data_IF_594530496286
#
_entry.id   IF_594530496286
#
_cell.length_a   1.000
_cell.length_b   1.000
_cell.length_c   1.000
_cell.angle_alpha   90.00
_cell.angle_beta   90.00
_cell.angle_gamma   90.00
#
_symmetry.space_group_name_H-M   'P 1'
#
loop_
_entity.id
_entity.type
_entity.pdbx_description
1 polymer ?
#
# COMPACT_ATOMS: atom_id res chain seq x y z
N UNK A 1 4.29 -20.34 2.66
CA UNK A 1 2.76 -20.15 2.51
C UNK A 1 2.83 -18.40 2.17
N UNK A 2 2.33 -18.83 0.56
CA UNK A 2 2.16 -17.18 0.32
C UNK A 2 1.35 -16.37 0.89
N UNK A 3 1.77 -14.98 0.90
CA UNK A 3 1.20 -13.91 1.86
C UNK A 3 0.84 -12.67 0.96
N UNK A 4 -0.08 -11.84 0.77
CA UNK A 4 -0.32 -10.44 0.32
C UNK A 4 -0.29 -9.64 1.06
N UNK A 5 0.37 -8.45 1.65
CA UNK A 5 0.53 -7.73 2.70
C UNK A 5 0.59 -6.38 2.13
N UNK A 6 -0.50 -4.76 2.62
CA UNK A 6 -0.69 -3.77 1.77
C UNK A 6 0.50 -3.09 2.88
N UNK A 7 1.44 -1.94 1.79
CA UNK A 7 2.84 -1.42 2.27
C UNK A 7 2.58 0.09 1.91
N UNK A 8 3.28 0.79 2.34
CA UNK A 8 3.23 2.31 1.97
C UNK A 8 4.98 2.29 1.93
N UNK A 9 5.32 2.92 0.96
CA UNK A 9 6.73 3.72 1.16
C UNK A 9 6.86 4.72 1.91
N UNK A 10 7.89 4.41 2.66
CA UNK A 10 8.30 5.62 4.08
C UNK A 10 9.25 6.47 3.28
N UNK A 11 8.79 8.10 3.02
CA UNK A 11 9.31 9.05 2.89
C UNK A 11 10.24 9.56 3.61
N UNK A 12 9.59 9.79 4.76
CA UNK A 12 10.08 10.88 6.16
C UNK A 12 10.31 9.82 7.39
N UNK A 13 11.48 9.89 7.95
CA UNK A 13 12.33 9.31 8.82
C UNK A 13 11.46 9.58 10.26
N UNK A 14 10.28 10.74 10.62
CA UNK A 14 9.81 10.61 11.66
C UNK A 14 8.60 11.54 11.68
N UNK A 15 7.80 11.79 12.56
CA UNK A 15 6.42 12.26 12.34
C UNK A 15 6.65 13.48 14.34
N UNK A 16 6.90 14.74 13.58
CA UNK A 16 6.84 15.74 14.93
C UNK A 16 5.85 15.88 15.55
N UNK A 17 4.63 15.33 15.60
CA UNK A 17 3.26 15.39 15.96
C UNK A 17 2.97 14.44 17.17
N UNK A 18 3.61 13.31 16.68
CA UNK A 18 2.81 12.43 17.54
C UNK A 18 3.91 10.91 17.41
N UNK A 19 4.01 10.09 17.95
CA UNK A 19 5.35 8.72 18.26
C UNK A 19 5.05 8.26 16.61
N UNK A 20 5.91 8.06 16.35
CA UNK A 20 5.92 7.13 14.91
C UNK A 20 7.12 5.92 14.69
N UNK A 21 6.68 4.67 14.43
CA UNK A 21 7.59 3.71 14.58
C UNK A 21 8.74 4.06 13.43
N UNK A 22 10.01 3.67 14.09
CA UNK A 22 10.78 3.11 13.06
C UNK A 22 11.16 1.91 12.39
N UNK A 23 10.96 1.91 11.13
CA UNK A 23 10.36 1.15 9.89
C UNK A 23 11.55 1.34 9.26
N UNK A 24 11.24 0.16 8.42
CA UNK A 24 11.75 -0.20 7.46
C UNK A 24 11.25 0.60 6.04
N UNK A 25 11.68 1.19 4.81
CA UNK A 25 11.24 2.06 3.87
C UNK A 25 10.38 1.41 3.92
N UNK A 26 9.71 0.16 3.43
CA UNK A 26 8.19 -0.20 3.11
C UNK A 26 7.53 -0.61 4.45
N UNK A 27 6.71 -0.02 4.92
CA UNK A 27 5.14 -0.01 6.37
C UNK A 27 4.41 -0.65 5.89
N UNK A 28 4.32 -1.64 6.15
CA UNK A 28 2.79 -2.80 6.55
C UNK A 28 1.57 -2.10 7.01
N UNK A 29 0.53 -1.71 6.10
CA UNK A 29 -0.60 -1.41 7.14
C UNK A 29 -1.25 -2.88 7.67
N UNK A 30 -1.14 -3.38 8.70
CA UNK A 30 -1.99 -4.54 9.62
C UNK A 30 -3.31 -4.11 10.01
N UNK A 31 -4.01 -5.46 9.96
CA UNK A 31 -5.55 -5.79 10.32
C UNK A 31 -6.07 -4.58 11.66
N UNK A 32 -4.94 -5.10 13.06
CA UNK A 32 -4.83 -4.39 14.04
C UNK A 32 -3.47 -4.00 14.53
N UNK A 33 -3.43 -2.67 14.11
CA UNK A 33 -2.31 -1.90 14.27
C UNK A 33 -2.16 -1.48 15.89
N UNK A 34 -1.44 -0.87 16.26
CA UNK A 34 -1.06 -0.63 17.92
C UNK A 34 -1.43 0.68 17.16
N UNK A 35 -1.65 1.87 18.46
CA UNK A 35 -1.79 3.28 17.94
C UNK A 35 -0.72 3.81 17.67
N UNK A 36 0.57 3.53 17.81
CA UNK A 36 1.51 4.10 17.66
C UNK A 36 1.67 3.76 15.76
N UNK A 37 1.34 2.64 15.21
CA UNK A 37 1.15 1.78 13.95
C UNK A 37 0.46 2.61 13.17
N UNK A 38 -1.02 2.97 13.54
CA UNK A 38 -1.72 3.89 12.95
C UNK A 38 -1.02 5.43 12.98
N UNK A 39 -0.77 6.02 14.13
CA UNK A 39 -0.05 7.42 14.02
C UNK A 39 1.26 7.39 12.78
N UNK A 40 1.78 5.93 12.73
CA UNK A 40 2.96 5.85 11.62
C UNK A 40 2.11 5.78 10.31
N UNK A 41 1.21 5.25 9.71
CA UNK A 41 0.48 4.87 8.70
C UNK A 41 0.08 6.71 8.57
N UNK A 42 -0.94 7.11 9.41
CA UNK A 42 -1.41 8.60 8.94
C UNK A 42 -0.23 9.76 8.39
N UNK A 43 1.02 9.38 9.27
CA UNK A 43 2.01 10.34 8.59
C UNK A 43 2.47 10.17 7.06
N UNK A 44 2.34 8.99 7.04
CA UNK A 44 2.95 8.48 5.85
C UNK A 44 1.72 8.81 4.80
N UNK A 45 0.69 8.91 4.66
CA UNK A 45 -0.01 9.12 3.88
C UNK A 45 -0.52 10.75 3.87
N UNK A 46 -0.23 11.50 4.72
CA UNK A 46 -0.24 13.12 5.21
C UNK A 46 1.35 12.95 4.12
N UNK A 47 2.53 12.94 4.56
CA UNK A 47 3.92 12.68 3.30
C UNK A 47 3.70 12.73 1.63
N UNK A 48 2.49 11.60 2.00
CA UNK A 48 2.65 11.55 0.29
C UNK A 48 1.64 12.79 -0.43
N UNK A 49 0.98 13.39 0.42
CA UNK A 49 0.27 14.51 -0.02
C UNK A 49 0.96 15.75 -0.21
N UNK A 50 2.07 15.96 0.42
CA UNK A 50 2.74 16.89 0.34
C UNK A 50 3.76 17.02 -1.42
N UNK A 51 3.82 17.61 -2.22
CA UNK A 51 4.35 17.93 -3.26
C UNK A 51 5.59 17.93 -3.28
N UNK A 52 6.51 17.83 -4.27
CA UNK A 52 8.18 17.57 -4.41
C UNK A 52 8.50 18.96 -4.27
N UNK A 53 7.86 20.06 -4.62
CA UNK A 53 7.58 21.71 -4.16
C UNK A 53 8.15 21.75 -2.65
N UNK A 54 6.97 21.52 -2.10
CA UNK A 54 6.55 21.49 -0.70
C UNK A 54 7.13 20.43 0.22
N UNK A 55 8.43 19.89 0.34
CA UNK A 55 9.15 19.17 1.12
C UNK A 55 9.31 19.38 2.43
N UNK A 56 8.16 20.19 2.95
CA UNK A 56 7.65 20.90 4.56
C UNK A 56 6.77 20.10 4.89
N UNK A 57 6.06 19.48 6.26
CA UNK A 57 4.69 20.12 6.38
C UNK A 57 4.95 20.95 7.37
N UNK A 58 4.27 22.12 6.84
CA UNK A 58 4.07 23.34 7.59
C UNK A 58 2.99 22.64 8.45
N UNK A 59 2.76 22.45 9.60
CA UNK A 59 1.74 22.10 10.33
C UNK A 59 2.07 22.79 12.04
N UNK A 60 1.27 23.48 12.63
CA UNK A 60 1.61 23.50 13.79
C UNK A 60 1.19 22.84 15.21
N UNK A 61 0.33 21.67 14.68
CA UNK A 61 0.37 20.48 15.71
C UNK A 61 -0.81 19.30 15.04
N UNK A 62 -0.94 18.80 15.59
CA UNK A 62 -1.81 17.20 14.87
C UNK A 62 -2.74 17.33 14.37
N UNK A 63 -3.34 18.25 14.74
CA UNK A 63 -5.07 18.47 14.17
C UNK A 63 -4.76 19.15 12.63
N UNK A 64 -3.67 20.47 12.60
CA UNK A 64 -3.94 20.80 11.47
C UNK A 64 -2.82 20.29 10.38
N UNK A 65 -2.02 19.32 10.91
CA UNK A 65 -1.73 18.67 10.05
C UNK A 65 -2.77 17.39 9.46
N UNK A 66 -3.47 16.75 10.24
CA UNK A 66 -4.65 16.18 9.58
C UNK A 66 -5.36 17.12 8.27
N UNK A 67 -6.28 17.97 8.95
CA UNK A 67 -6.55 19.14 8.28
C UNK A 67 -6.24 19.71 6.82
N UNK A 68 -4.74 19.77 6.81
CA UNK A 68 -4.35 19.76 5.32
C UNK A 68 -4.31 19.09 4.38
N UNK A 69 -4.05 17.70 5.07
CA UNK A 69 -4.60 16.23 4.31
C UNK A 69 -6.05 16.55 3.95
N UNK A 70 -6.27 16.40 4.25
CA UNK A 70 -8.35 16.46 4.19
C UNK A 70 -8.58 17.59 3.28
N UNK A 71 -7.95 18.70 3.13
CA UNK A 71 -8.23 20.12 1.89
C UNK A 71 -7.11 20.04 0.78
N UNK A 72 -5.95 18.91 1.28
CA UNK A 72 -5.37 18.54 -0.33
C UNK A 72 -6.04 18.06 -1.31
N UNK A 73 -6.24 18.69 -2.96
CA UNK A 73 -7.04 18.21 -4.05
C UNK A 73 -5.80 17.69 -4.88
N UNK A 74 -4.67 17.52 -4.43
CA UNK A 74 -3.69 16.28 -5.15
C UNK A 74 -4.24 14.75 -5.24
N UNK A 75 -3.85 14.73 -6.12
CA UNK A 75 -4.77 13.13 -6.95
C UNK A 75 -4.03 11.49 -5.35
N UNK A 76 -5.12 10.86 -5.46
CA UNK A 76 -5.39 9.77 -4.72
C UNK A 76 -4.03 9.00 -4.39
N UNK A 77 -2.61 9.71 -4.68
CA UNK A 77 -1.63 8.73 -4.87
C UNK A 77 -0.98 8.26 -3.45
N UNK A 78 -0.83 7.53 -3.15
CA UNK A 78 -0.84 6.14 -1.35
C UNK A 78 0.63 5.21 -2.00
N UNK A 79 2.30 6.26 -2.06
CA UNK A 79 3.22 5.23 -2.74
C UNK A 79 3.26 4.39 -1.97
N UNK A 80 3.56 2.79 -2.50
CA UNK A 80 3.30 1.53 -1.93
C UNK A 80 2.66 0.57 -2.84
N UNK A 81 2.39 -0.34 -2.47
CA UNK A 81 1.17 -1.56 -3.37
C UNK A 81 1.15 -2.35 -2.33
N UNK A 82 1.18 -3.71 -2.82
CA UNK A 82 1.36 -5.01 -2.15
C UNK A 82 2.65 -5.51 -2.37
N UNK A 83 3.14 -5.98 -1.13
CA UNK A 83 4.70 -7.03 -1.02
C UNK A 83 3.66 -8.82 -0.69
N UNK A 84 4.37 -9.29 -1.79
CA UNK A 84 4.45 -10.58 -2.02
C UNK A 84 5.33 -11.21 -0.80
N UNK A 85 4.96 -12.55 -0.53
CA UNK A 85 5.95 -13.26 0.53
C UNK A 85 5.41 -14.38 0.43
N UNK A 86 6.76 -15.54 0.32
CA UNK A 86 6.53 -16.95 0.50
C UNK A 86 7.55 -17.37 1.26
N UNK A 87 7.36 -18.26 2.15
CA UNK A 87 8.72 -18.64 3.00
C UNK A 87 9.66 -18.02 3.24
N UNK A 88 10.05 -16.95 3.18
CA UNK A 88 10.71 -15.80 4.01
C UNK A 88 11.56 -15.23 2.69
N UNK A 89 10.98 -15.16 1.83
CA UNK A 89 11.43 -14.81 0.49
C UNK A 89 10.16 -13.81 0.05
N UNK A 90 10.25 -12.58 0.03
CA UNK A 90 9.58 -11.13 -0.64
C UNK A 90 9.67 -10.17 -1.53
N UNK A 91 9.03 -10.13 -2.61
CA UNK A 91 8.89 -9.38 -3.70
C UNK A 91 8.10 -8.02 -3.21
N UNK A 92 9.04 -6.98 -3.21
CA UNK A 92 8.04 -5.37 -2.83
C UNK A 92 7.51 -5.21 -4.06
N UNK A 93 6.55 -4.01 -4.11
CA UNK A 93 6.33 -3.06 -5.04
C UNK A 93 7.62 -2.24 -5.41
N UNK A 94 7.64 -1.67 -6.55
CA UNK A 94 8.44 -0.89 -7.56
C UNK A 94 8.10 0.38 -7.14
N UNK A 95 8.65 1.44 -7.46
CA UNK A 95 8.63 2.82 -7.75
C UNK A 95 7.57 3.08 -8.66
N UNK A 96 6.70 4.38 -8.27
CA UNK A 96 6.08 4.99 -8.93
C UNK A 96 4.46 3.66 -9.41
N UNK A 97 4.18 3.45 -8.45
CA UNK A 97 2.99 2.19 -8.11
C UNK A 97 2.22 2.71 -6.67
N UNK A 98 1.06 2.81 -6.37
CA UNK A 98 0.09 3.46 -5.25
C UNK A 98 -0.59 1.92 -4.64
N UNK A 99 -0.93 2.04 -3.32
CA UNK A 99 -1.44 1.59 -2.78
C UNK A 99 -2.73 1.32 -2.79
N UNK A 100 -3.35 2.84 -3.46
CA UNK A 100 -4.73 3.17 -3.98
C UNK A 100 -5.21 2.23 -4.84
N UNK A 101 -4.06 1.38 -5.92
CA UNK A 101 -3.76 0.83 -7.08
C UNK A 101 -4.12 -0.41 -6.79
N UNK A 102 -4.03 -0.85 -5.51
CA UNK A 102 -3.86 -2.35 -4.88
C UNK A 102 -5.54 -3.30 -5.54
N UNK A 103 -6.01 -2.69 -6.07
CA UNK A 103 -7.75 -3.50 -6.62
C UNK A 103 -7.44 -4.06 -8.06
N UNK A 104 -6.32 -3.52 -8.35
CA UNK A 104 -5.66 -4.07 -9.96
C UNK A 104 -5.98 -5.10 -9.97
N UNK A 105 -4.85 -6.01 -9.53
CA UNK A 105 -4.83 -8.01 -8.86
C UNK A 105 -5.52 -8.36 -9.31
N UNK A 106 -6.91 -7.69 -9.36
CA UNK A 106 -8.60 -8.48 -9.91
C UNK A 106 -7.84 -8.89 -11.36
N UNK A 107 -7.59 -7.77 -12.06
CA UNK A 107 -7.17 -7.90 -13.51
C UNK A 107 -6.50 -8.84 -13.76
N UNK A 108 -5.45 -9.67 -12.41
CA UNK A 108 -4.33 -10.16 -12.99
C UNK A 108 -5.42 -11.64 -12.64
N UNK A 109 -6.35 -11.76 -11.91
CA UNK A 109 -7.40 -12.82 -11.85
C UNK A 109 -8.08 -13.25 -13.45
N UNK A 110 -8.60 -12.47 -14.16
CA UNK A 110 -8.68 -12.39 -15.17
C UNK A 110 -7.56 -12.39 -16.85
N UNK A 111 -6.26 -12.46 -15.86
CA UNK A 111 -5.53 -13.29 -17.10
C UNK A 111 -5.13 -11.86 -17.66
N UNK A 112 -5.08 -10.72 -16.92
CA UNK A 112 -4.45 -9.34 -17.68
C UNK A 112 -2.89 -9.45 -16.88
N UNK A 113 -1.95 -8.59 -17.75
CA UNK A 113 -1.12 -7.98 -16.87
C UNK A 113 -1.00 -6.53 -16.23
N UNK A 114 -0.36 -6.58 -14.97
CA UNK A 114 -0.69 -5.36 -14.13
C UNK A 114 0.87 -4.53 -13.76
N UNK A 115 0.80 -3.52 -14.02
CA UNK A 115 2.25 -2.76 -13.73
C UNK A 115 2.21 -2.75 -12.25
N UNK A 116 3.42 -3.59 -11.72
CA UNK A 116 3.90 -3.15 -10.78
C UNK A 116 5.17 -2.42 -9.83
N UNK A 117 5.19 -1.54 -10.67
CA UNK A 117 6.64 -0.27 -10.52
C UNK A 117 7.76 -0.57 -11.21
N UNK A 118 8.78 -0.07 -10.68
CA UNK A 118 10.13 0.11 -10.96
C UNK A 118 10.94 0.08 -9.88
N UNK A 119 12.18 -0.43 -10.35
CA UNK A 119 13.38 -0.19 -9.19
C UNK A 119 13.00 -0.84 -7.77
N UNK A 120 12.62 -1.86 -7.70
CA UNK A 120 12.55 -3.24 -8.43
C UNK A 120 11.35 -2.67 -9.45
N UNK A 121 11.47 -3.65 -10.67
CA UNK A 121 10.43 -4.04 -11.81
C UNK A 121 10.03 -5.22 -11.69
N UNK A 122 9.25 -5.62 -10.74
CA UNK A 122 8.29 -6.91 -10.79
C UNK A 122 7.44 -7.06 -11.59
N UNK A 123 7.32 -7.88 -12.62
CA UNK A 123 6.54 -8.68 -13.37
C UNK A 123 5.48 -9.98 -13.25
N UNK A 124 4.28 -9.61 -14.03
CA UNK A 124 3.56 -10.72 -13.64
C UNK A 124 3.73 -11.40 -15.03
N UNK A 125 3.32 -13.19 -14.76
CA UNK A 125 3.59 -13.72 -15.78
C UNK A 125 2.16 -15.05 -16.01
N UNK A 126 1.56 -14.99 -16.71
CA UNK A 126 0.50 -16.16 -17.02
C UNK A 126 1.17 -17.18 -17.22
N UNK A 127 1.55 -18.46 -16.59
CA UNK A 127 1.52 -19.70 -17.08
C UNK A 127 -0.18 -20.79 -16.55
N UNK A 128 -0.42 -20.73 -17.45
CA UNK A 128 -1.61 -21.80 -16.89
C UNK A 128 -2.39 -21.43 -15.87
N UNK A 129 -2.52 -22.31 -14.65
CA UNK A 129 -3.46 -22.43 -13.74
C UNK A 129 -2.47 -21.49 -12.25
N UNK A 130 -0.84 -20.64 -13.18
CA UNK A 130 -0.34 -20.62 -12.31
C UNK A 130 -0.23 -18.95 -12.47
N UNK A 131 -0.21 -18.24 -11.44
CA UNK A 131 0.55 -16.47 -11.84
C UNK A 131 1.88 -16.39 -10.93
N UNK A 132 3.07 -16.05 -12.09
CA UNK A 132 4.56 -16.24 -11.44
C UNK A 132 4.71 -14.77 -11.18
N UNK A 133 4.98 -14.02 -9.55
CA UNK A 133 5.68 -12.70 -10.21
C UNK A 133 7.03 -12.84 -9.71
N UNK A 134 7.70 -12.34 -10.91
CA UNK A 134 9.34 -12.26 -10.95
C UNK A 134 9.82 -11.06 -9.95
N UNK A 135 10.58 -10.77 -9.12
CA UNK A 135 11.31 -9.54 -8.66
C UNK A 135 11.91 -8.71 -9.44
N UNK A 136 12.32 -8.98 -10.62
CA UNK A 136 13.13 -8.23 -11.70
C UNK A 136 12.89 -9.09 -12.66
N UNK A 137 11.33 -8.11 -13.75
CA UNK A 137 11.49 -8.61 -14.88
C UNK A 137 11.21 -7.63 -16.23
N UNK A 138 10.98 -6.33 -15.84
CA UNK A 138 11.16 -5.48 -16.75
C UNK A 138 11.87 -5.00 -17.16
N UNK A 139 13.53 -5.13 -17.06
CA UNK A 139 14.38 -4.79 -17.87
C UNK A 139 14.46 -5.92 -19.14
N UNK A 140 13.56 -6.79 -18.40
CA UNK A 140 13.70 -7.33 -20.08
C UNK A 140 12.68 -7.54 -20.61
N UNK A 141 11.78 -6.45 -20.79
CA UNK A 141 11.13 -5.57 -22.02
C UNK A 141 11.89 -5.65 -23.50
N UNK A 142 13.22 -6.06 -23.40
CA UNK A 142 13.42 -6.02 -24.99
C UNK A 142 13.02 -7.19 -25.71
N UNK A 143 12.17 -8.21 -25.33
CA UNK A 143 12.41 -9.66 -26.00
C UNK A 143 13.12 -10.49 -25.39
N UNK A 144 14.22 -10.48 -24.40
CA UNK A 144 14.63 -11.24 -23.83
C UNK A 144 13.83 -12.49 -23.17
N UNK A 145 14.17 -13.94 -23.31
CA UNK A 145 13.30 -14.73 -22.23
C UNK A 145 14.18 -14.33 -20.73
N UNK A 146 13.12 -14.37 -20.22
CA UNK A 146 13.52 -14.27 -18.48
C UNK A 146 14.22 -15.37 -18.23
N UNK A 147 15.18 -15.60 -17.17
CA UNK A 147 15.90 -16.12 -16.68
C UNK A 147 15.40 -17.68 -16.03
N UNK A 148 14.65 -18.76 -16.27
CA UNK A 148 14.29 -19.65 -14.90
C UNK A 148 14.85 -19.49 -13.75
N UNK A 149 15.60 -19.03 -13.63
CA UNK A 149 16.49 -19.11 -12.35
C UNK A 149 16.85 -18.14 -11.49
N UNK A 150 15.85 -16.54 -12.15
CA UNK A 150 15.39 -15.48 -11.67
C UNK A 150 14.54 -15.45 -10.25
N UNK A 151 15.11 -15.05 -9.10
CA UNK A 151 13.43 -15.05 -8.35
C UNK A 151 12.26 -14.32 -8.26
N UNK A 152 11.47 -15.54 -8.32
CA UNK A 152 10.37 -14.98 -8.04
C UNK A 152 9.01 -16.06 -7.22
N UNK A 153 7.99 -16.02 -7.11
CA UNK A 153 6.91 -16.34 -6.25
C UNK A 153 5.49 -16.69 -7.39
N UNK A 154 5.65 -17.86 -7.42
CA UNK A 154 4.06 -18.60 -7.67
C UNK A 154 3.24 -18.87 -6.94
N UNK A 155 1.58 -18.44 -8.01
CA UNK A 155 0.76 -17.69 -7.09
C UNK A 155 -0.32 -18.82 -8.04
N UNK A 156 -0.70 -20.01 -7.29
CA UNK A 156 -2.17 -20.60 -7.82
C UNK A 156 -3.05 -19.39 -7.97
N UNK A 157 -3.79 -19.18 -9.43
CA UNK A 157 -4.84 -18.40 -9.74
C UNK A 157 -5.70 -18.47 -8.73
N UNK A 158 -6.36 -19.75 -8.63
CA UNK A 158 -7.63 -19.75 -7.29
C UNK A 158 -6.98 -19.38 -6.36
N UNK A 159 -6.42 -19.07 -5.26
CA UNK A 159 -5.99 -18.76 -4.54
C UNK A 159 -6.15 -16.57 -4.21
N UNK A 160 -5.28 -16.51 -5.23
CA UNK A 160 -5.79 -14.90 -5.74
C UNK A 160 -7.16 -14.33 -4.96
N UNK A 161 -8.13 -14.74 -5.30
CA UNK A 161 -9.48 -13.76 -4.38
C UNK A 161 -8.98 -14.14 -2.76
N UNK A 162 -8.74 -15.14 -2.48
CA UNK A 162 -8.63 -15.27 -1.15
C UNK A 162 -7.40 -14.18 -0.55
N UNK A 163 -6.37 -14.23 -1.28
CA UNK A 163 -5.23 -13.79 -0.99
C UNK A 163 -5.74 -11.95 -1.05
N UNK A 164 -6.33 -11.39 -1.61
CA UNK A 164 -7.30 -9.84 -1.95
C UNK A 164 -8.07 -9.75 -1.03
N UNK A 165 -8.75 -10.73 -0.58
CA UNK A 165 -10.04 -10.44 0.51
C UNK A 165 -9.21 -10.41 1.98
N UNK A 166 -8.12 -11.03 2.07
CA UNK A 166 -6.87 -10.79 3.19
C UNK A 166 -6.66 -9.62 3.27
N UNK A 167 -5.63 -8.97 2.18
CA UNK A 167 -5.67 -7.58 1.98
C UNK A 167 -6.54 -6.56 2.51
N UNK A 168 -7.98 -6.57 1.56
CA UNK A 168 -9.11 -5.95 2.58
C UNK A 168 -9.55 -5.85 3.91
N UNK A 169 -9.23 -6.93 4.04
CA UNK A 169 -9.32 -7.04 5.71
C UNK A 169 -8.14 -6.47 6.81
N UNK A 170 -7.14 -6.95 6.40
CA UNK A 170 -6.23 -5.89 6.82
C UNK A 170 -6.23 -4.66 6.86
N UNK A 171 -7.02 -3.62 5.59
CA UNK A 171 -7.16 -2.32 5.29
C UNK A 171 -8.37 -1.93 6.07
N UNK A 172 -9.49 -2.72 6.22
CA UNK A 172 -10.92 -2.47 6.86
C UNK A 172 -10.38 -2.82 8.24
N UNK A 173 -9.70 -3.25 8.76
CA UNK A 173 -9.60 -3.42 10.51
C UNK A 173 -8.46 -2.73 10.87
N UNK A 174 -7.71 -1.67 9.69
CA UNK A 174 -6.65 -0.06 9.96
C UNK A 174 -7.56 0.60 9.99
N UNK A 175 -9.29 0.87 8.82
CA UNK A 175 -9.86 1.96 9.15
C UNK A 175 -10.24 1.83 10.73
N UNK A 176 -10.80 0.89 11.34
CA UNK A 176 -11.61 0.37 12.71
C UNK A 176 -10.59 1.13 13.58
N UNK A 177 -9.47 0.54 13.80
CA UNK A 177 -8.38 1.47 14.69
C UNK A 177 -8.26 2.73 14.23
N UNK A 178 -8.50 3.31 13.26
CA UNK A 178 -8.23 4.24 12.91
C UNK A 178 -9.10 5.79 13.59
N UNK A 179 -10.49 5.54 13.17
CA UNK A 179 -11.05 6.10 14.02
C UNK A 179 -11.59 6.95 15.37
N UNK A 180 -10.81 5.73 16.77
CA UNK A 180 -10.92 6.15 18.03
C UNK A 180 -9.29 6.76 18.60
N UNK A 181 -8.48 6.51 17.24
CA UNK A 181 -6.62 7.35 17.19
C UNK A 181 -7.36 8.85 17.14
N UNK A 182 -7.93 9.04 15.60
CA UNK A 182 -7.78 10.35 15.59
C UNK A 182 -9.12 11.20 16.75
N UNK A 183 -10.25 10.94 17.30
CA UNK A 183 -10.74 11.16 18.45
C UNK A 183 -10.03 11.45 19.35
N UNK A 184 -8.97 10.75 19.54
CA UNK A 184 -7.85 10.73 20.76
C UNK A 184 -7.28 12.29 20.41
N UNK A 185 -7.03 12.90 19.54
CA UNK A 185 -6.25 14.21 18.83
C UNK A 185 -7.44 15.25 18.80
N UNK A 186 -8.65 15.13 17.65
CA UNK A 186 -9.69 15.84 17.57
C UNK A 186 -10.95 14.97 17.06
N UNK A 187 -11.72 14.99 17.76
CA UNK A 187 -12.83 14.45 17.31
C UNK A 187 -14.07 14.64 16.41
N UNK A 188 -14.05 15.98 15.54
CA UNK A 188 -14.99 16.35 14.48
C UNK A 188 -13.57 15.65 13.62
N UNK A 189 -12.47 15.54 13.51
CA UNK A 189 -12.23 15.30 12.39
C UNK A 189 -11.86 13.38 11.82
N UNK A 190 -12.49 12.59 12.95
CA UNK A 190 -12.41 11.15 13.00
C UNK A 190 -12.98 10.38 11.35
N UNK A 191 -14.42 10.92 11.41
CA UNK A 191 -15.03 10.47 10.51
C UNK A 191 -14.50 11.01 8.85
N UNK A 192 -14.37 12.38 9.02
CA UNK A 192 -13.71 13.12 7.46
C UNK A 192 -12.22 12.30 7.42
N UNK A 193 -11.24 12.00 8.28
CA UNK A 193 -10.23 11.42 7.83
C UNK A 193 -10.46 9.62 7.48
N UNK A 194 -11.01 9.05 8.25
CA UNK A 194 -11.95 7.35 8.17
C UNK A 194 -12.29 7.86 6.78
N UNK A 195 -12.98 8.51 6.12
CA UNK A 195 -13.76 8.93 4.96
C UNK A 195 -12.81 9.09 4.02
N UNK A 196 -11.73 9.90 3.88
CA UNK A 196 -10.84 10.59 3.13
C UNK A 196 -9.90 8.99 2.61
N UNK A 197 -9.15 8.30 3.66
CA UNK A 197 -8.58 7.26 3.86
C UNK A 197 -9.46 6.10 3.25
N UNK A 198 -10.46 5.41 3.47
CA UNK A 198 -11.61 4.67 2.60
C UNK A 198 -11.51 5.01 1.09
N UNK A 199 -11.77 6.41 0.81
CA UNK A 199 -11.89 6.91 -0.60
C UNK A 199 -10.04 6.45 -0.69
N UNK A 200 -9.82 6.96 -0.79
CA UNK A 200 -7.91 6.84 -1.33
C UNK A 200 -7.61 5.43 -1.41
N UNK A 201 -7.53 4.78 -0.53
CA UNK A 201 -7.61 3.49 -0.89
C UNK A 201 -8.37 2.52 -1.22
N UNK A 202 -9.71 3.03 -1.59
CA UNK A 202 -10.95 2.17 -1.75
C UNK A 202 -11.07 0.90 -1.10
N UNK A 203 -11.02 1.39 0.26
CA UNK A 203 -11.53 0.02 1.20
C UNK A 203 -12.18 -0.86 1.17
N UNK A 204 -13.39 0.07 1.70
CA UNK A 204 -15.02 -0.52 2.05
C UNK A 204 -15.97 -0.86 0.30
N UNK A 205 -15.34 -0.98 -0.78
CA UNK A 205 -15.97 -0.98 -2.07
C UNK A 205 -16.00 -2.42 -2.36
N UNK A 206 -17.16 -3.09 -2.58
CA UNK A 206 -16.85 -4.39 -2.61
C UNK A 206 -15.78 -4.70 -3.92
N UNK A 207 -15.06 -6.31 -3.81
CA UNK A 207 -14.13 -6.73 -4.61
C UNK A 207 -14.43 -6.78 -5.74
N UNK A 208 -15.48 -7.57 -5.75
CA UNK A 208 -16.75 -7.95 -7.57
C UNK A 208 -15.59 -9.25 -7.59
N UNK A 209 -15.28 -10.15 -7.20
CA UNK A 209 -13.90 -10.91 -7.53
C UNK A 209 -15.16 -12.36 -7.40
#
# INVERSE_FOLDING_TARGET
>A
MITMTPVLERWFAGCPFWPAEQTDFYLAVPRMPTSQQVGTVVWTLIAHSVTAEDRSITARDAAEAIEKYLTCDDEDFAAGGLRLGDDGFVIDPGCCVGLDEWRDWRLVIGGEVIYLGHDPDPLVEHRGPVVRVWMTGGQHSSGTALNPDEPHIDIPRHVLPALLGAVQQDLAGFLTALHPWVQGIRADLADPLVAAVDRRLRISAPLGI
#
